data_IF_873832994326
#
_entry.id   IF_873832994326
#
_cell.length_a   1.000
_cell.length_b   1.000
_cell.length_c   1.000
_cell.angle_alpha   90.00
_cell.angle_beta   90.00
_cell.angle_gamma   90.00
#
_symmetry.space_group_name_H-M   'P 1'
#
loop_
_entity.id
_entity.type
_entity.pdbx_description
1 polymer ?
#
# COMPACT_ATOMS: atom_id res chain seq x y z
N UNK A 1 -10.47 -25.94 -23.56
CA UNK A 1 -10.19 -25.92 -21.89
C UNK A 1 -8.99 -25.41 -21.92
N UNK A 2 -7.85 -24.77 -22.53
CA UNK A 2 -6.65 -24.79 -22.50
C UNK A 2 -6.46 -23.11 -22.40
N UNK A 3 -7.41 -22.35 -22.95
CA UNK A 3 -7.53 -20.62 -22.57
C UNK A 3 -7.81 -19.99 -21.04
N UNK A 4 -9.41 -21.06 -20.91
CA UNK A 4 -9.79 -20.68 -19.48
C UNK A 4 -8.34 -20.51 -18.60
N UNK A 5 -7.37 -21.13 -18.66
CA UNK A 5 -6.38 -21.56 -17.67
C UNK A 5 -5.17 -20.57 -17.72
N UNK A 6 -4.41 -20.26 -19.08
CA UNK A 6 -4.41 -19.02 -19.27
C UNK A 6 -4.62 -17.47 -18.57
N UNK A 7 -6.07 -17.51 -18.78
CA UNK A 7 -6.61 -16.38 -18.54
C UNK A 7 -6.76 -16.09 -16.97
N UNK A 8 -6.36 -16.86 -16.40
CA UNK A 8 -6.66 -17.01 -14.99
C UNK A 8 -5.41 -16.91 -14.41
N UNK A 9 -4.23 -17.76 -15.26
CA UNK A 9 -3.14 -17.38 -14.44
C UNK A 9 -2.82 -15.84 -14.52
N UNK A 10 -2.76 -15.71 -15.79
CA UNK A 10 -2.57 -13.80 -16.05
C UNK A 10 -3.03 -13.01 -15.15
N UNK A 11 -4.38 -13.21 -14.65
CA UNK A 11 -5.55 -12.14 -13.41
C UNK A 11 -4.06 -12.72 -12.07
N UNK A 12 -3.89 -14.03 -11.71
CA UNK A 12 -3.29 -14.49 -10.46
C UNK A 12 -1.98 -13.63 -10.37
N UNK A 13 -1.20 -13.18 -11.43
CA UNK A 13 0.19 -12.97 -11.73
C UNK A 13 -0.10 -11.71 -11.32
N UNK A 14 -0.67 -10.92 -12.13
CA UNK A 14 -1.26 -9.58 -12.15
C UNK A 14 -1.24 -9.26 -10.53
N UNK A 15 -2.56 -9.61 -9.82
CA UNK A 15 -2.79 -9.59 -8.40
C UNK A 15 -1.46 -9.71 -7.51
N UNK A 16 -0.72 -11.03 -7.96
CA UNK A 16 0.91 -11.20 -7.43
C UNK A 16 2.01 -9.95 -7.44
N UNK A 17 1.74 -9.51 -8.73
CA UNK A 17 2.29 -7.82 -8.91
C UNK A 17 2.16 -7.42 -7.77
N UNK A 18 0.83 -7.01 -8.16
CA UNK A 18 0.40 -5.85 -7.42
C UNK A 18 0.54 -6.05 -5.40
N UNK A 19 0.27 -7.19 -4.84
CA UNK A 19 -0.01 -7.45 -3.53
C UNK A 19 1.94 -7.13 -3.46
N UNK A 20 2.77 -7.86 -3.70
CA UNK A 20 4.52 -7.08 -3.84
C UNK A 20 4.39 -5.59 -3.99
N UNK A 21 3.81 -5.22 -4.77
CA UNK A 21 3.90 -3.46 -4.72
C UNK A 21 3.55 -2.91 -3.47
N UNK A 22 1.87 -3.46 -3.21
CA UNK A 22 1.50 -2.97 -1.84
C UNK A 22 2.20 -2.99 -0.62
N UNK A 23 2.75 -4.41 -0.91
CA UNK A 23 3.74 -4.44 0.85
C UNK A 23 4.73 -3.33 0.83
N UNK A 24 5.96 -3.14 -0.64
CA UNK A 24 6.58 -2.13 -0.69
C UNK A 24 6.06 -0.80 -0.09
N UNK A 25 4.81 -0.25 -0.84
CA UNK A 25 4.64 0.97 -0.29
C UNK A 25 3.83 1.16 1.01
N UNK A 26 3.59 -0.16 1.61
CA UNK A 26 3.06 0.27 3.09
C UNK A 26 4.24 0.61 3.95
N UNK A 27 5.40 -0.48 3.66
CA UNK A 27 6.51 -0.10 4.58
C UNK A 27 7.44 1.07 3.85
N UNK A 28 7.31 1.61 2.50
CA UNK A 28 8.05 2.61 2.14
C UNK A 28 7.36 4.01 2.94
N UNK A 29 6.16 4.05 3.43
CA UNK A 29 5.23 5.13 3.73
C UNK A 29 5.26 5.24 4.95
N UNK A 30 5.84 4.07 5.86
CA UNK A 30 6.34 4.39 7.37
C UNK A 30 7.94 5.15 7.02
N UNK A 31 8.62 4.40 6.55
CA UNK A 31 9.99 4.79 6.76
C UNK A 31 10.10 6.30 5.92
N UNK A 32 9.32 6.63 5.19
CA UNK A 32 9.30 7.82 4.74
C UNK A 32 8.85 8.85 6.09
N UNK A 33 7.77 8.63 5.95
CA UNK A 33 7.41 9.19 7.08
C UNK A 33 8.09 9.74 8.13
N UNK A 34 9.01 8.69 8.92
CA UNK A 34 10.24 8.64 10.02
C UNK A 34 11.29 9.80 9.24
N UNK A 35 11.72 9.60 7.85
CA UNK A 35 13.02 10.35 7.13
C UNK A 35 12.14 11.33 7.08
N UNK A 36 10.75 11.89 6.66
CA UNK A 36 10.54 13.52 6.87
C UNK A 36 10.07 14.09 7.94
N UNK A 37 10.24 13.33 9.10
CA UNK A 37 9.96 13.49 10.49
C UNK A 37 11.65 14.18 10.93
N UNK A 38 12.43 13.64 10.71
CA UNK A 38 14.06 13.81 10.64
C UNK A 38 14.64 14.65 9.78
N UNK A 39 14.11 15.42 9.33
CA UNK A 39 14.49 16.43 7.98
C UNK A 39 15.61 15.43 6.78
N UNK A 40 15.20 14.38 6.66
CA UNK A 40 15.78 13.70 5.63
C UNK A 40 17.32 13.53 6.13
N UNK A 41 17.47 13.13 7.87
CA UNK A 41 18.79 12.84 7.86
C UNK A 41 18.58 11.22 8.79
N UNK A 42 18.85 10.38 8.02
CA UNK A 42 18.97 8.80 8.49
C UNK A 42 19.75 9.17 9.85
N UNK A 43 20.64 9.72 9.80
CA UNK A 43 21.58 9.86 11.58
C UNK A 43 21.05 10.04 12.38
N UNK A 44 19.88 11.85 12.40
CA UNK A 44 18.78 12.21 13.47
C UNK A 44 17.58 10.70 13.51
N UNK A 45 17.88 9.98 13.19
CA UNK A 45 16.49 8.99 13.79
C UNK A 45 16.96 7.77 14.85
N UNK A 46 16.65 8.24 15.71
CA UNK A 46 17.04 7.57 17.15
C UNK A 46 16.90 6.19 17.24
N UNK A 47 17.80 5.70 17.04
CA UNK A 47 17.78 3.53 17.35
C UNK A 47 16.40 3.40 17.68
N UNK A 48 15.67 3.51 18.67
CA UNK A 48 14.65 2.95 19.42
C UNK A 48 13.15 3.05 18.15
N UNK A 49 13.21 3.98 16.87
CA UNK A 49 12.66 3.59 15.77
C UNK A 49 12.59 3.07 15.39
N UNK A 50 13.66 2.87 15.14
CA UNK A 50 14.18 1.61 13.67
C UNK A 50 13.92 0.43 14.24
N UNK A 51 13.77 0.08 15.87
CA UNK A 51 14.06 -1.14 15.88
C UNK A 51 12.13 -1.08 16.63
N UNK A 52 11.68 -0.46 16.91
CA UNK A 52 9.93 -0.32 16.97
C UNK A 52 9.42 -0.77 15.71
N UNK A 53 10.00 -0.17 14.27
CA UNK A 53 9.61 -0.68 12.98
C UNK A 53 9.95 -1.79 13.26
N UNK A 54 11.05 -2.31 13.04
CA UNK A 54 11.76 -3.90 12.69
C UNK A 54 10.97 -4.64 13.39
N UNK A 55 10.10 -4.66 14.72
CA UNK A 55 9.46 -5.84 15.55
C UNK A 55 7.99 -5.28 15.10
N UNK A 56 7.35 -4.33 14.94
CA UNK A 56 6.04 -3.95 13.94
C UNK A 56 5.99 -4.28 12.40
N UNK A 57 6.81 -4.37 11.60
CA UNK A 57 6.67 -4.08 10.42
C UNK A 57 5.93 -5.31 10.38
N UNK A 58 6.04 -6.27 9.85
CA UNK A 58 5.84 -7.43 9.76
C UNK A 58 4.27 -7.89 10.12
N UNK A 59 3.65 -7.60 11.63
CA UNK A 59 2.31 -7.68 11.65
C UNK A 59 1.27 -6.82 11.33
N UNK A 60 2.16 -5.43 11.31
CA UNK A 60 1.37 -4.32 10.86
C UNK A 60 1.32 -4.33 8.69
N UNK A 61 2.23 -5.11 8.12
CA UNK A 61 1.90 -5.59 6.50
C UNK A 61 1.30 -6.40 6.27
N UNK A 62 1.00 -7.27 7.08
CA UNK A 62 -0.25 -8.12 7.16
C UNK A 62 -1.49 -7.93 7.67
N UNK A 63 -1.50 -7.01 8.71
CA UNK A 63 -2.62 -7.05 8.92
C UNK A 63 -3.33 -5.51 7.90
N UNK A 64 -2.42 -4.35 7.33
CA UNK A 64 -2.95 -4.20 6.04
C UNK A 64 -3.48 -5.13 4.89
N UNK A 65 -2.55 -5.55 4.78
CA UNK A 65 -2.58 -6.60 3.21
C UNK A 65 -4.37 -7.34 3.50
N UNK A 66 -4.41 -7.66 5.07
CA UNK A 66 -5.99 -8.39 5.25
C UNK A 66 -6.68 -6.94 5.22
N UNK A 67 -7.15 -6.37 5.49
CA UNK A 67 -7.40 -5.12 5.06
C UNK A 67 -7.85 -4.63 3.52
N UNK A 68 -6.62 -4.61 3.21
CA UNK A 68 -6.70 -4.13 1.45
C UNK A 68 -7.72 -5.69 0.90
N UNK A 69 -7.17 -6.78 1.59
CA UNK A 69 -8.69 -7.57 0.61
C UNK A 69 -9.92 -7.92 0.86
N UNK A 70 -10.01 -7.61 2.58
CA UNK A 70 -11.75 -6.81 3.25
C UNK A 70 -12.46 -5.99 2.75
N UNK A 71 -11.51 -5.19 2.32
CA UNK A 71 -11.60 -3.60 1.39
C UNK A 71 -11.75 -3.78 -0.61
N UNK A 72 -11.49 -5.62 -0.64
CA UNK A 72 -12.00 -5.65 -2.08
C UNK A 72 -10.99 -4.75 -3.03
N UNK A 73 -9.91 -4.54 -2.60
CA UNK A 73 -8.86 -3.90 -3.29
C UNK A 73 -8.62 -4.30 -4.41
N UNK A 74 -8.35 -5.76 -4.47
CA UNK A 74 -7.78 -6.63 -5.67
C UNK A 74 -9.19 -7.24 -6.42
N UNK A 75 -10.02 -6.92 -6.15
CA UNK A 75 -11.41 -7.54 -6.62
C UNK A 75 -11.65 -6.58 -7.44
N UNK A 76 -11.63 -5.36 -7.77
CA UNK A 76 -11.85 -4.15 -8.18
C UNK A 76 -11.07 -3.74 -9.00
N UNK A 77 -10.95 -4.62 -9.80
CA UNK A 77 -10.25 -4.74 -11.16
C UNK A 77 -10.89 -4.08 -12.10
N UNK A 78 -10.80 -2.78 -12.01
CA UNK A 78 -11.21 -1.96 -13.55
C UNK A 78 -12.14 -1.41 -14.31
N UNK A 79 -13.34 -1.92 -13.89
CA UNK A 79 -14.47 -1.56 -14.43
C UNK A 79 -15.05 0.12 -14.83
N UNK A 80 -14.94 0.50 -13.52
CA UNK A 80 -15.10 1.91 -13.22
C UNK A 80 -14.36 3.02 -13.00
N UNK A 81 -13.92 3.95 -13.77
CA UNK A 81 -12.74 5.06 -13.17
C UNK A 81 -13.69 6.05 -12.43
N UNK A 82 -14.25 5.56 -11.43
CA UNK A 82 -15.11 6.64 -10.55
C UNK A 82 -14.49 6.77 -9.17
N UNK A 83 -15.02 7.91 -9.00
CA UNK A 83 -14.77 8.51 -7.57
C UNK A 83 -15.13 7.39 -6.02
N UNK A 84 -15.51 6.33 -6.82
CA UNK A 84 -16.05 5.36 -5.40
C UNK A 84 -14.83 4.43 -5.25
N UNK A 85 -14.06 4.25 -6.47
CA UNK A 85 -12.91 3.35 -5.73
C UNK A 85 -11.65 4.42 -5.16
N UNK A 86 -11.53 5.61 -5.14
CA UNK A 86 -11.03 6.49 -4.86
C UNK A 86 -11.13 6.46 -3.08
N UNK A 87 -12.64 6.67 -2.69
CA UNK A 87 -13.01 6.68 -1.51
C UNK A 87 -12.88 5.16 -0.83
N UNK A 88 -12.56 4.09 -1.61
CA UNK A 88 -12.40 2.69 -0.88
C UNK A 88 -11.29 2.75 -0.40
N UNK A 89 -10.38 3.32 -1.50
CA UNK A 89 -8.97 3.32 -1.01
C UNK A 89 -8.43 4.45 0.34
N UNK A 90 -9.24 5.28 0.40
CA UNK A 90 -8.94 6.31 1.60
C UNK A 90 -9.62 5.60 2.85
N UNK A 91 -10.99 5.08 2.57
CA UNK A 91 -11.36 4.18 3.72
C UNK A 91 -10.16 3.00 4.24
N UNK A 92 -9.64 2.54 3.22
CA UNK A 92 -8.82 1.37 3.45
C UNK A 92 -7.33 1.35 4.10
N UNK A 93 -7.19 3.08 3.41
CA UNK A 93 -6.04 3.26 4.61
C UNK A 93 -6.06 4.23 5.55
N UNK A 94 -7.13 4.78 6.19
CA UNK A 94 -7.50 5.54 7.20
C UNK A 94 -7.86 4.72 8.29
N UNK A 95 -8.78 2.99 7.94
CA UNK A 95 -8.38 1.77 8.89
C UNK A 95 -7.30 1.12 8.90
N UNK A 96 -6.36 0.67 7.89
CA UNK A 96 -5.22 0.44 8.45
C UNK A 96 -3.94 1.53 9.08
N UNK A 97 -4.28 2.45 8.93
CA UNK A 97 -3.44 3.36 9.85
C UNK A 97 -4.00 3.76 11.42
N UNK A 98 -5.68 3.23 11.56
CA UNK A 98 -6.40 3.01 12.98
C UNK A 98 -5.62 1.93 13.30
N UNK A 99 -5.19 0.91 12.80
CA UNK A 99 -5.48 -0.18 13.58
C UNK A 99 -3.26 -0.61 13.56
N UNK A 100 -2.67 0.59 12.92
CA UNK A 100 -1.59 1.04 13.22
C UNK A 100 -0.97 1.34 14.77
N UNK A 101 -1.88 2.58 15.14
CA UNK A 101 -1.91 3.32 16.15
C UNK A 101 -2.50 2.42 17.47
N UNK A 102 -2.56 1.04 17.01
CA UNK A 102 -3.66 0.21 17.95
C UNK A 102 -2.64 -0.63 18.41
N UNK A 103 -2.05 -1.24 17.08
CA UNK A 103 -0.80 -1.81 17.33
C UNK A 103 -0.40 -1.96 18.00
N UNK A 104 0.50 -0.26 17.73
CA UNK A 104 1.66 0.10 18.54
C UNK A 104 1.54 0.96 19.86
N UNK A 105 -0.18 1.07 20.82
CA UNK A 105 -0.75 1.20 21.51
C UNK A 105 -0.41 -0.13 22.65
N UNK A 106 -0.88 -1.18 21.78
CA UNK A 106 -0.60 -2.63 22.34
C UNK A 106 0.61 -2.72 22.69
N UNK A 107 1.73 -2.72 21.80
CA UNK A 107 3.12 -3.08 21.73
C UNK A 107 4.01 -1.83 22.41
N UNK A 108 3.45 -1.52 23.24
CA UNK A 108 4.42 -0.39 23.91
C UNK A 108 5.33 0.55 23.23
N UNK A 109 5.35 0.27 21.50
CA UNK A 109 6.29 0.69 20.77
C UNK A 109 6.05 2.19 19.83
N UNK A 110 5.50 3.14 21.15
CA UNK A 110 5.20 4.46 20.17
C UNK A 110 5.69 5.09 19.43
N UNK A 111 5.61 4.93 17.73
CA UNK A 111 5.96 6.74 17.25
C UNK A 111 5.44 7.90 17.31
N UNK A 112 6.30 8.17 17.14
CA UNK A 112 5.93 10.08 17.27
C UNK A 112 4.88 9.67 16.64
N UNK A 113 4.07 11.04 17.26
CA UNK A 113 2.43 11.01 16.87
C UNK A 113 2.09 11.69 15.36
N UNK A 114 3.25 12.81 15.34
CA UNK A 114 2.89 13.28 14.17
C UNK A 114 3.26 12.48 12.73
N UNK A 115 4.18 10.99 13.04
CA UNK A 115 4.39 9.87 12.16
C UNK A 115 3.32 9.17 11.60
N UNK A 116 2.57 8.61 12.52
CA UNK A 116 1.04 8.07 12.16
C UNK A 116 0.87 9.13 10.95
N UNK A 117 0.20 9.96 11.49
CA UNK A 117 -0.82 11.11 10.40
C UNK A 117 0.34 11.10 8.98
N UNK A 118 1.33 11.28 9.13
CA UNK A 118 2.45 11.41 7.96
C UNK A 118 1.99 10.02 6.90
N UNK A 119 2.32 9.21 7.50
CA UNK A 119 2.48 7.57 7.30
C UNK A 119 0.76 7.40 6.60
N UNK A 120 -0.13 7.52 7.15
CA UNK A 120 -1.60 7.68 6.36
C UNK A 120 -1.67 8.36 5.14
N UNK A 121 -0.90 9.82 5.41
CA UNK A 121 -0.97 10.64 4.13
C UNK A 121 -0.46 9.45 2.73
N UNK A 122 1.49 9.51 3.28
CA UNK A 122 1.93 8.80 2.13
C UNK A 122 1.10 7.68 1.88
N UNK A 123 0.59 7.02 2.57
CA UNK A 123 -0.20 5.70 2.76
C UNK A 123 -1.10 5.53 1.08
N UNK A 124 -2.02 6.52 1.49
CA UNK A 124 -3.32 6.74 0.61
C UNK A 124 -2.38 7.32 -0.76
N UNK A 125 -1.79 8.27 -0.98
CA UNK A 125 -0.95 9.03 -1.65
C UNK A 125 -0.04 7.72 -2.77
N UNK A 126 0.36 6.96 -2.08
CA UNK A 126 1.14 5.90 -2.99
C UNK A 126 0.71 5.16 -3.38
N UNK A 127 -0.60 4.36 -2.85
CA UNK A 127 -1.51 3.56 -3.05
C UNK A 127 -2.33 3.97 -4.14
N UNK A 128 -2.50 5.41 -4.22
CA UNK A 128 -3.74 5.79 -5.40
C UNK A 128 -2.46 6.22 -6.84
N UNK A 129 -1.68 6.65 -6.24
CA UNK A 129 -0.19 6.68 -7.85
C UNK A 129 0.36 5.13 -7.96
N UNK A 130 0.26 4.26 -7.26
CA UNK A 130 0.27 3.30 -8.00
C UNK A 130 -0.36 2.20 -8.65
N UNK A 131 -1.79 2.19 -8.12
CA UNK A 131 -3.28 2.45 -9.63
C UNK A 131 -2.78 3.01 -10.35
N UNK A 132 -2.81 4.37 -10.22
CA UNK A 132 -2.82 5.29 -11.40
C UNK A 132 -1.80 4.53 -12.28
N UNK A 133 -0.64 4.87 -12.09
CA UNK A 133 0.59 4.11 -13.01
C UNK A 133 0.62 2.98 -13.81
N UNK A 134 -0.32 1.55 -12.96
CA UNK A 134 -0.75 0.71 -13.51
C UNK A 134 -1.75 0.98 -14.26
N UNK A 135 -2.53 1.72 -14.00
CA UNK A 135 -3.21 1.86 -15.36
C UNK A 135 -2.92 2.47 -16.79
N UNK A 136 -2.16 3.42 -16.53
CA UNK A 136 -1.92 4.28 -17.59
C UNK A 136 -0.40 3.06 -18.30
N UNK A 137 0.26 2.42 -17.48
CA UNK A 137 0.58 1.49 -18.17
C UNK A 137 0.04 0.11 -19.41
N UNK A 138 -1.01 0.08 -18.64
CA UNK A 138 -1.43 -1.29 -19.46
C UNK A 138 -2.31 -0.39 -20.70
N UNK A 139 -2.98 0.83 -20.80
CA UNK A 139 -3.63 1.59 -21.45
C UNK A 139 -2.61 1.38 -22.50
N UNK A 140 -1.40 2.03 -22.54
CA UNK A 140 -0.59 2.44 -23.58
C UNK A 140 -0.11 0.93 -24.06
N UNK A 141 0.08 -0.43 -23.65
CA UNK A 141 0.61 -1.24 -23.80
C UNK A 141 -0.48 -2.07 -24.40
N UNK A 142 -1.85 -1.74 -24.52
CA UNK A 142 -3.15 -2.19 -25.29
C UNK A 142 -2.94 -1.40 -26.39
N UNK A 143 -2.78 -0.01 -26.65
CA UNK A 143 -2.81 0.90 -27.77
C UNK A 143 -1.49 0.21 -28.48
N UNK A 144 0.04 0.07 -28.09
CA UNK A 144 0.70 -0.39 -29.00
C UNK A 144 0.46 -1.38 -29.99
N UNK A 145 -0.33 -2.54 -29.25
CA UNK A 145 -0.71 -3.71 -29.58
C UNK A 145 -2.56 -3.71 -31.10
N UNK A 146 -2.97 -2.52 -30.69
CA UNK A 146 -3.62 -2.13 -31.94
C UNK A 146 -2.92 -1.70 -32.86
N UNK A 147 -2.00 -1.23 -32.75
CA UNK A 147 -1.24 -0.25 -33.77
C UNK A 147 -0.33 -1.05 -34.78
N UNK A 148 0.35 -2.49 -34.19
CA UNK A 148 1.20 -2.69 -34.88
C UNK A 148 -0.09 -4.18 -35.43
#
# INVERSE_FOLDING_TARGET
MGETRKDKLQLIIRRFFLIITDIILINGSVILSLVMRFNVDFSAIEPQYIDSFKDTWIPFTIITLIIFWCFRMYHSLWQYASIAELYKIVEACIVAEGVHICLTAVTGEMLPRACYFMTGVFLVVAMCASRFMYRMLRTVIQEYRHTS
#
